data_IF_587940987453
#
_entry.id   IF_587940987453
#
_cell.length_a   1.000
_cell.length_b   1.000
_cell.length_c   1.000
_cell.angle_alpha   90.00
_cell.angle_beta   90.00
_cell.angle_gamma   90.00
#
_symmetry.space_group_name_H-M   'P 1'
#
loop_
_entity.id
_entity.type
_entity.pdbx_description
1 polymer ?
#
# COMPACT_ATOMS: atom_id res chain seq x y z
N UNK A 1 -39.53 -17.38 -13.85
CA UNK A 1 -39.34 -17.87 -12.06
C UNK A 1 -38.11 -19.11 -12.67
N UNK A 2 -36.73 -17.92 -12.26
CA UNK A 2 -35.56 -19.08 -12.55
C UNK A 2 -34.71 -19.58 -11.20
N UNK A 3 -33.97 -20.59 -10.96
CA UNK A 3 -33.65 -20.79 -9.50
C UNK A 3 -32.43 -20.99 -10.19
N UNK A 4 -31.09 -20.72 -8.98
CA UNK A 4 -30.02 -20.47 -8.84
C UNK A 4 -29.95 -21.98 -8.11
N UNK A 5 -28.70 -22.69 -8.99
CA UNK A 5 -28.07 -23.78 -8.23
C UNK A 5 -26.73 -23.59 -6.72
N UNK A 6 -27.18 -24.48 -5.78
CA UNK A 6 -26.15 -24.21 -4.51
C UNK A 6 -25.05 -25.40 -4.27
N UNK A 7 -23.98 -24.24 -4.23
CA UNK A 7 -22.50 -25.08 -4.10
C UNK A 7 -22.58 -26.52 -3.37
N UNK A 8 -21.70 -27.68 -3.66
CA UNK A 8 -21.53 -28.87 -3.19
C UNK A 8 -20.49 -28.97 -2.29
N UNK A 9 -20.83 -29.86 -1.32
CA UNK A 9 -19.89 -30.22 -0.36
C UNK A 9 -18.13 -30.71 0.16
N UNK A 10 -17.27 -30.01 -0.04
CA UNK A 10 -15.93 -30.13 -0.43
C UNK A 10 -14.74 -29.49 1.24
N UNK A 11 -15.54 -28.93 1.70
CA UNK A 11 -14.81 -28.45 3.03
C UNK A 11 -15.07 -29.73 4.46
N UNK A 12 -14.22 -30.24 4.75
CA UNK A 12 -14.05 -31.29 5.82
C UNK A 12 -13.64 -30.37 6.85
N UNK A 13 -14.73 -30.41 8.07
CA UNK A 13 -13.91 -29.36 9.17
C UNK A 13 -12.99 -30.83 10.18
N UNK A 14 -11.60 -30.21 11.03
CA UNK A 14 -10.87 -30.71 11.80
C UNK A 14 -11.61 -30.20 12.99
N UNK A 15 -11.99 -31.32 14.10
CA UNK A 15 -12.39 -31.11 15.58
C UNK A 15 -10.96 -30.94 16.23
N UNK A 16 -10.94 -30.23 17.53
CA UNK A 16 -9.75 -29.83 18.37
C UNK A 16 -10.65 -29.88 19.63
N UNK A 17 -10.31 -30.79 20.35
CA UNK A 17 -11.03 -30.90 21.52
C UNK A 17 -11.59 -29.30 22.69
N UNK A 18 -12.44 -28.96 23.15
CA UNK A 18 -12.72 -27.92 24.37
C UNK A 18 -12.29 -28.39 25.82
N UNK A 19 -10.63 -29.09 26.00
CA UNK A 19 -10.24 -28.72 27.18
C UNK A 19 -8.79 -28.48 26.81
N UNK A 20 -8.13 -28.20 28.00
CA UNK A 20 -8.10 -27.38 29.13
C UNK A 20 -8.14 -25.99 28.85
N UNK A 21 -8.72 -25.62 30.66
CA UNK A 21 -8.58 -23.91 30.63
C UNK A 21 -7.78 -23.91 32.26
N UNK A 22 -7.57 -22.53 31.32
CA UNK A 22 -7.13 -21.66 32.71
C UNK A 22 -5.56 -22.16 33.67
N UNK A 23 -4.69 -21.54 33.88
CA UNK A 23 -4.39 -20.16 34.99
C UNK A 23 -3.19 -19.46 34.88
N UNK A 24 -2.99 -18.67 35.40
CA UNK A 24 -1.52 -17.44 35.00
C UNK A 24 -0.31 -17.39 36.29
N UNK A 25 0.13 -17.32 35.51
CA UNK A 25 2.10 -16.81 36.27
C UNK A 25 2.06 -16.97 38.14
N UNK A 26 3.56 -16.48 38.24
CA UNK A 26 4.25 -15.75 38.21
C UNK A 26 5.84 -16.09 38.29
N UNK A 27 6.97 -14.88 37.28
CA UNK A 27 8.02 -15.16 38.41
C UNK A 27 9.02 -15.98 38.21
N UNK A 28 10.05 -16.27 37.15
CA UNK A 28 11.32 -15.85 36.70
C UNK A 28 12.18 -15.38 36.07
N UNK A 29 13.03 -14.20 36.26
CA UNK A 29 13.02 -13.81 34.94
C UNK A 29 14.62 -13.05 35.07
N UNK A 30 15.64 -13.80 34.75
CA UNK A 30 17.05 -13.55 34.48
C UNK A 30 17.70 -14.70 33.93
N UNK A 31 18.05 -15.17 33.14
CA UNK A 31 19.36 -15.85 32.41
C UNK A 31 19.68 -15.18 30.43
N UNK A 32 20.56 -14.65 30.21
CA UNK A 32 20.30 -13.52 29.13
C UNK A 32 21.28 -14.17 28.63
N UNK A 33 21.05 -14.09 27.15
CA UNK A 33 22.24 -14.35 25.66
C UNK A 33 22.34 -16.06 25.60
N UNK A 34 23.10 -15.92 24.18
CA UNK A 34 22.46 -15.79 23.16
C UNK A 34 23.43 -16.84 21.91
N UNK A 35 22.84 -17.02 20.84
CA UNK A 35 22.33 -16.55 19.44
C UNK A 35 21.45 -17.59 18.47
N UNK A 36 20.63 -17.26 18.03
CA UNK A 36 20.36 -16.32 17.38
C UNK A 36 18.88 -16.56 16.85
N UNK A 37 18.06 -15.31 16.57
CA UNK A 37 16.37 -15.30 16.57
C UNK A 37 16.51 -15.17 14.27
N UNK A 38 16.01 -16.27 14.36
CA UNK A 38 15.31 -16.45 12.52
C UNK A 38 14.17 -15.42 12.61
N UNK A 39 14.30 -14.12 12.72
CA UNK A 39 13.26 -13.30 12.30
C UNK A 39 13.33 -13.12 10.91
N UNK A 40 11.73 -13.94 10.62
CA UNK A 40 11.63 -13.07 9.24
C UNK A 40 12.05 -11.92 8.80
N UNK A 41 13.06 -11.38 8.12
CA UNK A 41 13.62 -10.10 7.41
C UNK A 41 12.60 -9.58 6.74
N UNK A 42 11.20 -9.31 6.81
CA UNK A 42 10.83 -7.92 6.02
C UNK A 42 11.63 -6.81 5.46
N UNK A 43 12.40 -7.38 5.09
CA UNK A 43 14.04 -6.60 4.43
C UNK A 43 12.98 -4.73 4.21
N UNK A 44 13.57 -4.49 4.65
CA UNK A 44 13.10 -2.83 5.16
C UNK A 44 13.65 -2.11 3.60
N UNK A 45 12.15 -2.16 3.10
CA UNK A 45 12.30 -0.96 2.09
C UNK A 45 12.81 0.08 2.60
N UNK A 46 13.49 0.43 1.58
CA UNK A 46 14.20 2.00 2.20
C UNK A 46 13.05 3.10 1.97
N UNK A 47 11.76 2.81 1.27
CA UNK A 47 10.80 3.41 0.99
C UNK A 47 9.40 2.84 1.72
N UNK A 48 8.81 3.20 2.23
CA UNK A 48 7.34 3.19 3.12
C UNK A 48 6.43 3.01 1.89
N UNK A 49 6.36 2.03 1.00
CA UNK A 49 5.51 2.02 0.04
C UNK A 49 3.93 2.43 0.73
N UNK A 50 3.63 1.89 1.37
CA UNK A 50 2.19 2.51 2.12
C UNK A 50 1.35 4.07 2.66
N UNK A 51 2.49 4.56 2.34
CA UNK A 51 2.73 6.19 2.46
C UNK A 51 2.99 6.49 0.70
N UNK A 52 3.91 6.09 0.12
CA UNK A 52 4.09 6.96 -1.24
C UNK A 52 2.81 6.25 -2.55
N UNK A 53 2.77 5.13 -2.13
CA UNK A 53 1.38 4.92 -3.23
C UNK A 53 -0.25 5.00 -2.82
N UNK A 54 -0.16 6.09 -1.72
CA UNK A 54 -1.42 6.59 -1.07
C UNK A 54 -1.50 8.26 -1.68
N UNK A 55 0.03 8.95 -2.12
CA UNK A 55 0.18 10.14 -2.50
C UNK A 55 -0.74 10.35 -3.94
N UNK A 56 -0.44 11.55 -4.20
CA UNK A 56 -1.34 11.99 -5.53
C UNK A 56 0.18 11.93 -6.90
N UNK A 57 -0.05 11.84 -8.27
CA UNK A 57 1.09 11.47 -8.97
C UNK A 57 1.29 12.84 -9.11
N UNK A 58 2.86 13.16 -8.90
CA UNK A 58 3.67 14.69 -9.18
C UNK A 58 4.18 14.72 -10.93
N UNK A 59 3.67 15.31 -11.23
CA UNK A 59 3.76 15.98 -13.33
C UNK A 59 5.22 16.17 -13.19
N UNK A 60 5.29 17.48 -11.93
CA UNK A 60 6.69 17.98 -12.22
C UNK A 60 6.41 19.30 -12.91
N UNK A 61 7.00 20.54 -12.38
CA UNK A 61 6.50 21.54 -13.11
C UNK A 61 8.20 22.36 -13.63
N UNK A 62 8.41 21.93 -14.46
CA UNK A 62 10.08 22.06 -15.15
C UNK A 62 10.04 23.16 -15.95
N UNK A 63 10.05 24.05 -15.54
CA UNK A 63 10.14 25.60 -15.92
C UNK A 63 11.20 26.11 -16.29
N UNK A 64 12.17 25.43 -16.60
CA UNK A 64 13.66 25.63 -16.81
C UNK A 64 14.26 24.22 -17.49
N UNK A 65 14.65 24.20 -18.48
CA UNK A 65 15.31 23.67 -19.52
C UNK A 65 16.52 23.32 -18.49
N UNK A 66 16.96 21.86 -17.70
CA UNK A 66 17.80 21.77 -16.55
C UNK A 66 19.43 21.19 -17.55
N UNK A 67 19.73 22.61 -18.05
CA UNK A 67 21.36 22.80 -18.54
C UNK A 67 21.80 21.80 -20.07
N UNK A 68 22.80 20.90 -19.93
CA UNK A 68 22.73 19.90 -21.08
C UNK A 68 22.26 18.47 -20.90
N UNK A 69 21.39 18.37 -20.03
CA UNK A 69 20.72 17.03 -19.76
C UNK A 69 19.62 16.93 -20.62
N UNK A 70 19.79 15.85 -21.37
CA UNK A 70 18.65 15.64 -22.63
C UNK A 70 17.44 14.50 -22.26
N UNK A 71 17.60 14.46 -21.08
CA UNK A 71 16.69 13.36 -20.33
C UNK A 71 15.58 13.63 -19.28
N UNK A 72 15.77 15.10 -19.23
CA UNK A 72 14.29 15.98 -18.09
C UNK A 72 13.44 16.38 -19.15
N UNK A 73 12.94 15.57 -19.74
CA UNK A 73 11.73 15.40 -20.59
C UNK A 73 10.63 15.22 -20.02
N UNK A 74 9.22 15.51 -20.85
CA UNK A 74 8.16 14.68 -20.58
C UNK A 74 8.09 13.04 -21.04
N UNK A 75 7.89 12.31 -19.99
CA UNK A 75 7.83 10.51 -20.13
C UNK A 75 6.63 10.07 -20.04
N UNK A 76 6.22 8.90 -20.36
CA UNK A 76 5.00 8.22 -19.88
C UNK A 76 5.78 7.38 -18.38
N UNK A 77 4.86 7.78 -17.75
CA UNK A 77 5.53 6.63 -16.20
C UNK A 77 3.94 6.56 -15.86
N UNK A 78 4.07 5.48 -14.30
CA UNK A 78 2.60 4.80 -13.92
C UNK A 78 3.13 5.40 -12.61
N UNK A 79 1.52 5.80 -12.02
CA UNK A 79 1.50 5.52 -10.54
C UNK A 79 0.02 4.95 -9.87
N UNK A 80 0.26 4.01 -8.86
CA UNK A 80 -0.86 3.42 -8.02
C UNK A 80 -2.39 4.42 -7.50
N UNK A 81 -3.31 4.12 -8.01
CA UNK A 81 -4.89 5.18 -7.75
C UNK A 81 -5.16 3.94 -6.93
N UNK A 82 -4.87 4.75 -5.22
CA UNK A 82 -5.77 4.01 -4.00
C UNK A 82 -7.33 3.97 -3.93
N UNK A 83 -7.79 4.72 -5.14
CA UNK A 83 -9.45 4.59 -5.44
C UNK A 83 -9.81 3.55 -6.05
N UNK A 84 -8.61 3.79 -7.11
CA UNK A 84 -9.17 2.61 -8.35
C UNK A 84 -8.44 1.14 -8.02
N UNK A 85 -7.52 0.77 -6.89
CA UNK A 85 -6.92 -0.41 -6.45
C UNK A 85 -6.08 -0.71 -7.95
N UNK A 86 -5.81 0.45 -8.49
CA UNK A 86 -5.23 0.24 -10.20
C UNK A 86 -4.04 0.79 -9.85
N UNK A 87 -3.09 0.40 -11.35
CA UNK A 87 -2.30 1.61 -11.49
C UNK A 87 -2.04 1.83 -13.26
N UNK A 88 -2.32 3.43 -12.77
CA UNK A 88 -2.69 4.14 -14.02
C UNK A 88 -1.52 5.05 -14.27
N UNK A 89 -1.29 5.14 -16.10
CA UNK A 89 -0.32 5.95 -16.61
C UNK A 89 -0.39 7.52 -16.60
N UNK A 90 0.19 8.10 -16.42
CA UNK A 90 0.37 9.45 -16.45
C UNK A 90 1.94 10.42 -17.29
N UNK A 91 1.71 11.61 -17.67
CA UNK A 91 3.10 11.93 -18.01
C UNK A 91 3.79 12.82 -16.92
N UNK A 92 5.08 12.44 -16.45
CA UNK A 92 5.62 13.03 -15.90
C UNK A 92 6.56 13.78 -16.58
N UNK A 93 6.79 14.98 -15.92
CA UNK A 93 7.97 16.51 -16.60
C UNK A 93 9.43 16.10 -16.36
N UNK A 94 9.69 15.33 -16.08
CA UNK A 94 11.28 14.69 -15.99
C UNK A 94 11.50 15.18 -14.74
N UNK A 95 11.06 16.22 -13.88
CA UNK A 95 11.67 16.61 -12.91
C UNK A 95 10.58 16.57 -11.46
N UNK A 96 10.83 17.25 -10.39
CA UNK A 96 10.10 17.44 -9.09
C UNK A 96 9.12 16.21 -8.81
N UNK A 97 9.33 14.71 -8.87
CA UNK A 97 8.47 13.88 -8.77
C UNK A 97 8.05 13.60 -7.32
N UNK A 98 7.28 12.58 -7.37
CA UNK A 98 7.89 11.93 -5.84
C UNK A 98 7.77 10.49 -5.68
N UNK A 99 7.72 9.28 -5.15
CA UNK A 99 7.69 8.08 -5.22
C UNK A 99 6.72 7.66 -5.51
N UNK A 100 5.57 7.99 -6.63
CA UNK A 100 4.58 7.41 -7.14
C UNK A 100 4.24 7.78 -8.22
N UNK A 101 5.94 6.92 -8.84
CA UNK A 101 6.00 7.63 -10.21
C UNK A 101 6.81 6.30 -10.43
N UNK A 102 6.27 5.44 -11.23
CA UNK A 102 7.63 4.33 -11.54
C UNK A 102 7.25 4.21 -12.78
N UNK A 103 8.51 3.05 -13.34
CA UNK A 103 9.09 3.03 -15.33
C UNK A 103 8.10 2.40 -16.15
N UNK A 104 7.20 1.18 -14.94
CA UNK A 104 6.38 0.64 -15.94
C UNK A 104 5.03 -0.13 -15.00
N UNK A 105 3.97 -0.29 -16.04
CA UNK A 105 3.32 -1.00 -14.78
C UNK A 105 3.48 -2.45 -14.14
N UNK A 106 4.04 -3.45 -14.20
CA UNK A 106 4.85 -4.04 -13.65
C UNK A 106 5.12 -3.84 -12.20
N UNK A 107 6.31 -2.90 -11.99
CA UNK A 107 6.91 -2.53 -11.24
C UNK A 107 5.68 -1.65 -10.01
N UNK A 108 4.86 -0.50 -10.64
CA UNK A 108 4.28 -0.49 -9.97
C UNK A 108 3.30 -1.03 -9.41
N UNK A 109 2.75 -2.07 -9.50
CA UNK A 109 1.51 -3.68 -9.20
C UNK A 109 2.84 -4.07 -7.92
N UNK A 110 4.22 -4.74 -8.57
CA UNK A 110 4.68 -5.00 -7.23
C UNK A 110 4.99 -4.36 -6.20
N UNK A 111 5.04 -3.01 -6.25
CA UNK A 111 4.85 -1.99 -4.78
C UNK A 111 3.72 -1.54 -3.87
N UNK A 112 2.68 -1.91 -4.67
CA UNK A 112 1.60 -0.78 -4.23
C UNK A 112 0.43 -2.08 -4.24
N UNK A 113 -0.12 -3.03 -5.29
CA UNK A 113 -1.04 -4.25 -4.82
C UNK A 113 -0.87 -4.85 -4.61
N UNK A 114 -2.10 -5.27 -3.61
CA UNK A 114 -2.01 -6.59 -2.95
C UNK A 114 -1.49 -6.01 -1.70
N UNK A 115 -1.15 -5.41 -1.18
CA UNK A 115 -0.83 -4.58 0.21
C UNK A 115 -2.32 -4.59 0.75
N UNK A 116 -2.97 -5.16 1.78
CA UNK A 116 -4.20 -5.35 2.23
C UNK A 116 -3.84 -3.94 2.98
N UNK A 117 -4.49 -3.10 2.52
CA UNK A 117 -4.52 -1.64 3.15
C UNK A 117 -5.80 -1.13 4.14
N UNK A 118 -5.72 -2.20 5.32
CA UNK A 118 -6.72 -2.56 6.12
C UNK A 118 -5.73 -1.46 7.44
N UNK A 119 -6.27 -0.70 8.17
CA UNK A 119 -5.99 0.17 8.78
C UNK A 119 -5.16 1.47 8.73
N UNK A 120 -5.72 2.35 8.12
CA UNK A 120 -5.12 3.44 8.57
C UNK A 120 -4.82 3.71 9.82
N UNK A 121 -3.55 3.19 10.32
CA UNK A 121 -2.94 3.51 11.88
C UNK A 121 -1.80 4.29 11.96
N UNK A 122 -2.75 5.49 12.82
CA UNK A 122 -1.40 6.67 13.52
C UNK A 122 -1.69 7.84 11.90
N UNK A 123 -1.98 8.69 12.40
CA UNK A 123 -2.14 10.25 11.97
C UNK A 123 -0.94 10.97 12.58
N UNK A 124 0.17 11.51 11.10
CA UNK A 124 1.05 12.17 11.26
C UNK A 124 0.25 13.41 10.93
N UNK A 125 0.00 14.62 11.06
CA UNK A 125 -0.92 15.66 10.68
C UNK A 125 -0.25 17.03 9.42
N UNK A 126 0.60 16.36 8.82
CA UNK A 126 1.59 16.66 7.68
C UNK A 126 1.38 16.81 6.43
N UNK A 127 0.69 15.68 5.63
CA UNK A 127 0.07 15.27 4.53
C UNK A 127 -0.73 14.87 3.77
N UNK A 128 -2.01 15.87 4.50
CA UNK A 128 -3.17 16.13 3.77
C UNK A 128 -3.32 16.21 2.25
N UNK A 129 -2.84 17.40 1.85
CA UNK A 129 -2.46 17.46 0.94
C UNK A 129 -2.02 17.30 -0.32
N UNK A 130 -1.31 16.15 -0.03
CA UNK A 130 -0.38 15.34 -1.19
C UNK A 130 -1.01 13.94 -1.37
N UNK A 131 -2.39 13.26 -0.15
CA UNK A 131 -2.99 12.54 -0.31
C UNK A 131 -4.04 12.58 -1.67
N UNK A 132 -4.40 11.18 -1.89
CA UNK A 132 -5.43 11.15 -3.18
C UNK A 132 -6.76 11.75 -2.98
N UNK A 133 -7.36 12.30 -3.80
CA UNK A 133 -8.98 12.80 -3.10
C UNK A 133 -9.93 11.50 -2.68
N UNK A 134 -10.21 11.67 -1.92
CA UNK A 134 -11.07 10.44 -1.30
C UNK A 134 -12.83 11.02 -1.12
N UNK A 135 -13.86 10.89 -2.49
CA UNK A 135 -14.89 10.57 -2.28
C UNK A 135 -15.87 9.96 -1.05
N UNK A 136 -15.09 9.07 -0.64
CA UNK A 136 -15.86 8.25 0.11
C UNK A 136 -17.16 7.50 -0.28
N UNK A 137 -17.83 6.67 0.34
CA UNK A 137 -19.23 5.78 0.21
C UNK A 137 -20.35 6.48 -0.05
N UNK A 138 -20.07 7.94 -0.04
CA UNK A 138 -21.42 8.92 -0.03
C UNK A 138 -21.75 9.17 -1.51
N UNK A 139 -23.35 8.87 -1.66
CA UNK A 139 -23.46 9.33 -2.80
C UNK A 139 -24.17 10.96 -2.88
N UNK A 140 -23.14 11.67 -2.33
CA UNK A 140 -23.45 13.08 -2.55
C UNK A 140 -23.01 13.63 -3.79
N UNK A 141 -23.41 14.78 -4.42
CA UNK A 141 -23.10 15.64 -5.56
C UNK A 141 -22.94 16.96 -4.60
N UNK A 142 -21.73 17.65 -4.59
CA UNK A 142 -21.16 18.61 -4.01
C UNK A 142 -20.40 19.48 -4.65
N UNK A 143 -21.20 20.46 -5.50
CA UNK A 143 -20.81 21.60 -6.22
C UNK A 143 -19.87 22.29 -5.68
N UNK A 144 -18.94 23.04 -6.33
CA UNK A 144 -17.68 23.78 -5.92
C UNK A 144 -18.02 25.61 -6.03
#
# INVERSE_FOLDING_TARGET
MGEHPKPSSLYRRINVNRADVMSSTPLDLFKVKAAGQGRRSHMDSVWKWDFWCQLQPKFGNCTKRHGTDFRSGPRQSFYYDAQLDACLSFMYNGCDGNKNNFASLVECERHCKGATYMTLKESTRTTFCGLQPNAGLCLALIDR
#
